data_IF_309973557255
#
_entry.id   IF_309973557255
#
_cell.length_a   1.000
_cell.length_b   1.000
_cell.length_c   1.000
_cell.angle_alpha   90.00
_cell.angle_beta   90.00
_cell.angle_gamma   90.00
#
_symmetry.space_group_name_H-M   'P 1'
#
loop_
_entity.id
_entity.type
_entity.pdbx_description
1 polymer ?
#
# COMPACT_ATOMS: atom_id res chain seq x y z
N UNK A 1 5.12 0.39 17.93
CA UNK A 1 4.33 1.74 17.10
C UNK A 1 4.25 2.36 17.83
N UNK A 2 3.71 3.80 17.83
CA UNK A 2 3.40 4.80 17.82
C UNK A 2 1.73 5.15 18.73
N UNK A 3 1.66 5.99 19.28
CA UNK A 3 0.42 6.61 20.24
C UNK A 3 -0.91 6.92 19.12
N UNK A 4 0.51 7.56 17.79
CA UNK A 4 -0.92 8.56 16.98
C UNK A 4 -0.50 7.69 15.35
N UNK A 5 0.94 7.49 14.83
CA UNK A 5 1.54 6.79 13.60
C UNK A 5 1.29 5.27 14.21
N UNK A 6 0.29 4.73 13.42
CA UNK A 6 0.96 3.52 13.02
C UNK A 6 2.09 3.01 11.99
N UNK A 7 1.94 2.04 10.82
CA UNK A 7 2.30 1.32 9.81
C UNK A 7 2.19 2.19 8.93
N UNK A 8 1.29 3.00 8.48
CA UNK A 8 1.03 3.57 7.50
C UNK A 8 0.58 4.71 7.58
N UNK A 9 1.58 5.73 8.48
CA UNK A 9 1.01 7.23 9.14
C UNK A 9 -0.33 7.21 10.15
N UNK A 10 -0.29 8.80 10.33
CA UNK A 10 -1.33 8.76 11.44
C UNK A 10 -2.63 8.74 10.60
N UNK A 11 -3.86 7.51 10.94
CA UNK A 11 -5.03 7.36 10.38
C UNK A 11 -5.69 7.82 11.31
N UNK A 12 -7.33 8.10 11.32
CA UNK A 12 -8.74 8.25 12.16
C UNK A 12 -9.32 9.10 11.42
N UNK A 13 -10.75 8.89 11.95
CA UNK A 13 -11.69 9.45 11.34
C UNK A 13 -11.43 11.35 11.55
N UNK A 14 -12.01 11.71 10.24
CA UNK A 14 -11.54 13.11 10.41
C UNK A 14 -12.84 13.79 11.14
N UNK A 15 -11.77 14.54 11.86
CA UNK A 15 -12.39 15.36 13.16
C UNK A 15 -13.07 14.77 14.55
N UNK A 16 -12.53 13.77 14.27
CA UNK A 16 -13.20 12.36 15.59
C UNK A 16 -11.27 11.83 16.02
N UNK A 17 -10.52 11.35 15.35
CA UNK A 17 -9.25 10.79 15.90
C UNK A 17 -8.49 11.61 15.30
N UNK A 18 -8.32 12.13 14.25
CA UNK A 18 -7.49 13.05 13.39
C UNK A 18 -7.93 14.31 13.18
N UNK A 19 -7.79 15.60 13.91
CA UNK A 19 -8.09 16.82 13.29
C UNK A 19 -7.14 17.23 13.16
N UNK A 20 -7.56 18.71 12.80
CA UNK A 20 -7.13 20.33 12.06
C UNK A 20 -6.13 20.30 13.20
N UNK A 21 -6.26 20.76 14.11
CA UNK A 21 -4.83 20.82 15.12
C UNK A 21 -3.72 19.70 15.02
N UNK A 22 -4.20 18.50 15.01
CA UNK A 22 -3.32 17.67 15.07
C UNK A 22 -2.41 17.56 13.71
N UNK A 23 -2.69 18.03 12.30
CA UNK A 23 -2.49 18.22 11.48
C UNK A 23 -1.44 20.06 11.48
N UNK A 24 -2.28 20.81 12.13
CA UNK A 24 -1.28 21.99 12.31
C UNK A 24 -0.17 21.66 13.07
N UNK A 25 -0.33 20.82 14.02
CA UNK A 25 1.18 21.09 14.93
C UNK A 25 2.02 19.71 14.04
N UNK A 26 1.72 19.14 13.13
CA UNK A 26 2.74 18.10 12.70
C UNK A 26 3.22 18.91 11.57
N UNK A 27 1.90 19.91 10.99
CA UNK A 27 3.03 21.13 10.08
C UNK A 27 3.99 21.83 10.79
N UNK A 28 3.74 22.17 12.11
CA UNK A 28 4.37 23.03 13.24
C UNK A 28 5.76 22.38 13.35
N UNK A 29 5.72 20.83 13.37
CA UNK A 29 7.29 20.14 14.12
C UNK A 29 7.93 20.12 12.81
N UNK A 30 7.43 19.95 11.68
CA UNK A 30 7.96 19.35 10.57
C UNK A 30 8.55 20.65 9.49
N UNK A 31 7.91 21.73 9.85
CA UNK A 31 8.64 23.05 9.21
C UNK A 31 10.18 22.99 10.10
N UNK A 32 9.73 23.42 11.43
CA UNK A 32 10.84 23.97 12.52
C UNK A 32 11.60 22.54 12.62
N UNK A 33 11.67 21.63 12.29
CA UNK A 33 12.53 20.26 12.04
C UNK A 33 13.75 20.30 11.50
N UNK A 34 13.11 20.31 10.34
CA UNK A 34 13.67 20.63 8.79
C UNK A 34 14.32 21.59 8.78
N UNK A 35 14.05 23.09 9.30
CA UNK A 35 14.36 24.32 9.08
C UNK A 35 15.66 24.41 9.35
N UNK A 36 16.21 23.50 10.76
CA UNK A 36 17.35 23.72 11.23
C UNK A 36 17.81 23.23 9.89
N UNK A 37 18.22 22.41 9.28
CA UNK A 37 19.43 21.97 8.44
C UNK A 37 19.72 23.37 7.12
N UNK A 38 18.91 23.81 6.82
CA UNK A 38 19.16 25.32 5.94
C UNK A 38 20.05 26.83 6.94
N UNK A 39 20.78 27.41 6.49
CA UNK A 39 20.85 28.41 6.74
C UNK A 39 20.32 29.92 6.63
N UNK A 40 19.21 29.69 5.72
CA UNK A 40 18.12 30.54 6.03
C UNK A 40 16.85 30.09 6.57
N UNK A 41 16.98 29.01 7.29
CA UNK A 41 15.44 28.04 7.59
C UNK A 41 14.37 27.97 7.18
N UNK A 42 14.65 27.75 5.92
CA UNK A 42 13.92 27.39 5.09
C UNK A 42 13.54 26.19 4.28
N UNK A 43 12.97 25.09 5.20
CA UNK A 43 13.14 23.73 4.69
C UNK A 43 11.59 23.99 3.18
N UNK A 44 11.68 22.72 2.30
CA UNK A 44 10.96 22.54 1.24
C UNK A 44 10.33 21.26 2.01
N UNK A 45 8.60 21.74 1.84
CA UNK A 45 7.91 20.20 2.02
C UNK A 45 7.07 19.96 1.14
N UNK A 46 7.09 18.74 0.64
CA UNK A 46 6.00 18.80 -0.99
C UNK A 46 5.11 18.11 -0.19
N UNK A 47 3.55 18.50 -0.61
CA UNK A 47 2.44 17.98 -0.02
C UNK A 47 1.60 17.91 -1.02
N UNK A 48 0.80 16.07 -1.09
CA UNK A 48 -0.24 15.46 -2.06
C UNK A 48 -1.46 15.30 -1.17
N UNK A 49 -2.63 15.33 -2.11
CA UNK A 49 -3.62 14.56 -0.76
C UNK A 49 -4.06 13.95 -2.14
N UNK A 50 -5.55 12.90 -1.33
CA UNK A 50 -6.51 11.83 -2.72
C UNK A 50 -7.66 13.02 -2.59
N UNK A 51 -8.62 12.39 -3.37
CA UNK A 51 -9.82 13.10 -3.21
C UNK A 51 -10.70 13.42 -2.11
N UNK A 52 -10.54 12.91 -0.78
CA UNK A 52 -11.65 13.26 -0.31
C UNK A 52 -11.82 14.82 0.81
N UNK A 53 -13.50 14.64 0.81
CA UNK A 53 -13.72 16.37 0.77
C UNK A 53 -12.76 17.21 2.34
N UNK A 54 -12.87 16.12 3.20
CA UNK A 54 -11.28 15.91 4.69
C UNK A 54 -10.00 16.27 3.97
N UNK A 55 -9.60 16.16 3.17
CA UNK A 55 -8.38 16.38 2.38
C UNK A 55 -7.52 17.48 2.28
N UNK A 56 -9.01 18.79 1.78
CA UNK A 56 -8.37 19.53 1.56
C UNK A 56 -8.42 20.62 2.67
N UNK A 57 -9.04 20.37 3.82
CA UNK A 57 -9.07 20.71 5.25
C UNK A 57 -7.55 20.39 6.25
N UNK A 58 -7.23 19.36 6.06
CA UNK A 58 -6.12 18.95 6.38
C UNK A 58 -4.69 19.93 5.67
N UNK A 59 -4.77 19.65 4.29
CA UNK A 59 -3.64 20.18 3.70
C UNK A 59 -3.68 21.32 3.77
N UNK A 60 -4.92 22.65 4.00
CA UNK A 60 -4.60 24.24 4.60
C UNK A 60 -4.47 23.90 5.84
N UNK A 61 -5.01 23.09 6.41
CA UNK A 61 -4.01 23.21 8.19
C UNK A 61 -2.02 22.58 8.34
N UNK A 62 -2.18 22.01 7.71
CA UNK A 62 -0.41 21.03 7.24
C UNK A 62 0.21 22.50 7.19
N UNK A 63 -0.14 23.17 5.67
CA UNK A 63 0.22 24.51 5.18
C UNK A 63 -0.05 25.52 5.96
N UNK A 64 -0.79 26.12 7.04
CA UNK A 64 -0.50 26.76 8.27
C UNK A 64 0.69 26.55 8.91
N UNK A 65 0.70 25.23 9.42
CA UNK A 65 1.69 25.09 10.05
C UNK A 65 3.25 24.81 9.77
N UNK A 66 3.19 24.64 8.64
CA UNK A 66 4.24 24.65 8.05
C UNK A 66 5.13 25.97 7.66
N UNK A 67 4.10 26.79 7.22
CA UNK A 67 4.53 28.45 7.04
C UNK A 67 4.77 29.27 7.70
N UNK A 68 4.14 28.86 9.36
CA UNK A 68 3.97 29.38 10.54
C UNK A 68 5.12 28.99 10.89
N UNK A 69 6.21 28.29 10.63
CA UNK A 69 7.42 27.66 11.24
C UNK A 69 8.68 27.85 10.26
N UNK A 70 8.26 28.72 9.35
CA UNK A 70 9.30 28.95 8.24
C UNK A 70 9.38 27.74 7.14
N UNK A 71 8.84 27.27 6.78
CA UNK A 71 8.97 26.03 5.51
C UNK A 71 8.41 26.72 4.44
N UNK A 72 8.63 26.37 2.83
CA UNK A 72 8.00 26.45 1.87
C UNK A 72 6.96 25.16 1.91
N UNK A 73 5.47 25.34 1.34
CA UNK A 73 4.82 24.05 1.31
C UNK A 73 4.64 24.28 -0.16
N UNK A 74 4.74 23.33 -1.03
CA UNK A 74 4.50 22.52 -2.54
C UNK A 74 4.00 21.80 -2.51
N UNK A 75 2.57 22.41 -3.30
CA UNK A 75 1.40 21.50 -3.42
C UNK A 75 1.41 20.64 -5.06
N UNK A 76 1.22 19.38 -5.06
CA UNK A 76 1.03 18.54 -5.72
C UNK A 76 -0.52 18.67 -6.10
N UNK A 77 -1.36 19.21 -5.17
CA UNK A 77 -2.53 18.84 -5.67
C UNK A 77 -3.09 17.53 -5.58
N UNK A 78 -4.50 16.73 -5.49
CA UNK A 78 -4.70 15.65 -6.06
C UNK A 78 -3.69 15.03 -6.75
N UNK A 79 -3.11 13.62 -6.13
CA UNK A 79 -2.35 12.77 -6.51
C UNK A 79 -1.65 11.62 -6.15
N UNK A 80 -1.31 11.09 -6.34
CA UNK A 80 -0.81 9.48 -5.66
C UNK A 80 -0.02 9.40 -4.61
N UNK A 81 0.24 8.45 -3.74
CA UNK A 81 1.42 8.50 -2.64
C UNK A 81 2.42 8.25 -3.39
N UNK A 82 2.84 7.66 -4.56
CA UNK A 82 4.16 7.38 -5.05
C UNK A 82 4.57 8.47 -5.78
N UNK A 83 3.75 9.40 -6.09
CA UNK A 83 3.87 10.56 -6.96
C UNK A 83 4.28 11.56 -6.00
N UNK A 84 4.39 11.73 -4.69
CA UNK A 84 4.33 12.04 -3.67
C UNK A 84 6.11 11.61 -3.07
N UNK A 85 6.17 10.17 -3.33
CA UNK A 85 7.39 9.50 -2.80
C UNK A 85 8.35 10.50 -3.89
N UNK A 86 7.96 9.66 -5.17
CA UNK A 86 8.51 10.26 -6.41
C UNK A 86 9.47 11.65 -6.21
N UNK A 87 8.40 12.63 -6.08
CA UNK A 87 9.09 14.27 -6.17
C UNK A 87 9.80 14.40 -4.85
N UNK A 88 9.75 13.94 -3.83
CA UNK A 88 10.69 14.31 -2.36
C UNK A 88 11.56 13.58 -3.73
N UNK A 89 12.06 12.58 -3.39
CA UNK A 89 13.64 12.27 -3.83
C UNK A 89 14.37 12.33 -4.93
N UNK A 90 13.60 13.18 -6.00
CA UNK A 90 13.75 13.69 -7.04
C UNK A 90 14.27 14.74 -7.46
N UNK A 91 13.63 16.21 -6.16
CA UNK A 91 13.60 17.35 -6.31
C UNK A 91 14.09 18.11 -5.53
N UNK A 92 14.96 17.49 -4.40
CA UNK A 92 15.70 18.24 -3.52
C UNK A 92 14.70 19.17 -2.05
N UNK A 93 13.47 18.02 -2.26
CA UNK A 93 12.78 18.20 -0.68
C UNK A 93 12.96 17.52 0.20
N UNK A 94 13.06 18.20 1.60
CA UNK A 94 13.36 17.81 2.72
C UNK A 94 12.60 16.39 3.34
N UNK A 95 11.13 16.74 3.01
CA UNK A 95 10.04 15.84 3.47
C UNK A 95 8.96 15.68 2.33
N UNK A 96 8.04 14.88 2.24
CA UNK A 96 6.92 14.94 1.83
C UNK A 96 5.80 14.11 2.56
N UNK A 97 4.68 14.76 2.45
CA UNK A 97 3.69 14.54 3.46
C UNK A 97 2.00 14.33 1.66
N UNK A 98 1.66 12.91 2.13
CA UNK A 98 0.94 12.34 1.80
C UNK A 98 -0.43 12.21 2.63
N UNK A 99 -1.74 13.27 2.20
CA UNK A 99 -2.96 13.34 2.92
C UNK A 99 -3.91 12.09 2.36
N UNK A 100 -3.81 11.05 3.24
CA UNK A 100 -4.86 9.83 2.55
C UNK A 100 -4.89 8.76 3.54
N UNK A 101 -6.26 7.72 3.45
CA UNK A 101 -6.25 6.69 4.22
C UNK A 101 -6.60 5.79 3.01
N UNK A 102 -5.79 5.31 2.74
CA UNK A 102 -5.84 4.60 1.13
C UNK A 102 -7.14 3.88 1.15
N UNK A 103 -7.18 2.58 1.23
CA UNK A 103 -8.96 2.16 1.05
C UNK A 103 -9.80 2.55 1.99
N UNK A 104 -9.56 2.97 2.87
CA UNK A 104 -10.56 3.35 4.09
C UNK A 104 -12.12 4.11 3.54
N UNK A 105 -13.13 4.28 4.14
CA UNK A 105 -14.57 4.79 3.36
C UNK A 105 -13.98 6.71 3.91
N UNK A 106 -14.49 7.20 3.56
CA UNK A 106 -14.51 8.49 3.03
C UNK A 106 -14.40 9.32 4.06
N UNK A 107 -15.11 8.88 4.99
CA UNK A 107 -15.28 10.18 6.45
C UNK A 107 -13.52 9.44 7.39
N UNK A 108 -12.45 8.57 6.69
CA UNK A 108 -11.54 8.13 7.40
C UNK A 108 -10.45 9.58 6.51
N UNK A 109 -9.96 9.99 7.15
CA UNK A 109 -8.04 10.28 6.79
C UNK A 109 -7.01 9.78 7.56
N UNK A 110 -6.09 10.48 6.89
CA UNK A 110 -4.42 9.88 7.00
C UNK A 110 -3.21 10.81 7.42
N UNK A 111 -2.06 11.33 7.47
CA UNK A 111 -1.22 11.89 6.71
C UNK A 111 -0.20 11.07 7.18
N UNK A 112 0.71 10.72 6.10
CA UNK A 112 1.79 9.86 5.75
C UNK A 112 2.83 10.66 5.65
N UNK A 113 3.89 10.42 6.55
CA UNK A 113 5.21 11.33 6.48
C UNK A 113 6.15 10.32 5.61
N UNK A 114 7.09 11.06 4.51
CA UNK A 114 8.09 10.29 3.52
C UNK A 114 9.34 11.29 3.76
N UNK A 115 10.54 10.72 4.09
CA UNK A 115 11.66 11.33 3.92
C UNK A 115 12.21 11.75 2.65
N UNK A 116 13.21 12.49 3.14
CA UNK A 116 13.87 12.75 1.66
C UNK A 116 14.43 11.78 0.40
N UNK A 117 14.63 10.64 0.84
CA UNK A 117 14.89 9.24 -0.18
C UNK A 117 12.96 8.81 -0.56
N UNK A 118 12.58 9.56 -0.13
CA UNK A 118 11.14 8.90 -0.77
C UNK A 118 10.77 7.67 -0.06
N UNK A 119 10.84 7.23 1.15
CA UNK A 119 10.71 6.57 1.99
C UNK A 119 9.96 6.84 3.58
N UNK A 120 9.43 5.76 3.49
CA UNK A 120 8.43 6.18 5.30
C UNK A 120 9.25 6.92 6.17
N UNK A 121 8.91 7.98 6.80
CA UNK A 121 9.73 8.84 7.82
C UNK A 121 10.15 7.96 9.04
N UNK A 122 10.99 7.80 9.34
CA UNK A 122 12.20 7.31 10.32
C UNK A 122 11.56 7.20 12.03
N UNK A 123 11.33 6.62 12.47
CA UNK A 123 10.63 6.02 13.59
C UNK A 123 11.10 7.04 14.71
N UNK A 124 12.46 7.44 14.96
CA UNK A 124 12.91 8.49 15.75
C UNK A 124 12.43 9.90 15.42
N UNK A 125 12.08 10.55 14.41
CA UNK A 125 11.22 11.79 13.83
C UNK A 125 9.66 11.13 14.20
N UNK A 126 9.27 10.13 13.98
CA UNK A 126 7.60 9.97 14.56
C UNK A 126 7.56 10.10 15.67
N UNK A 127 8.39 9.34 16.16
CA UNK A 127 8.42 10.07 18.09
C UNK A 127 8.90 11.34 18.69
N UNK A 128 9.51 12.14 17.99
CA UNK A 128 9.37 13.57 18.72
C UNK A 128 8.29 14.18 18.22
N UNK A 129 7.34 14.05 16.82
CA UNK A 129 6.32 14.22 16.41
C UNK A 129 5.17 14.18 17.39
N UNK A 130 4.92 12.68 18.00
CA UNK A 130 4.28 12.33 19.25
C UNK A 130 4.31 13.21 20.34
N UNK A 131 5.45 13.33 20.73
CA UNK A 131 5.64 13.97 21.86
C UNK A 131 5.67 15.66 21.76
N UNK A 132 5.74 16.29 20.74
CA UNK A 132 4.93 17.53 19.82
C UNK A 132 3.49 17.46 19.95
N UNK A 133 3.24 16.51 19.88
CA UNK A 133 1.32 16.30 19.89
C UNK A 133 0.96 16.30 21.09
N UNK A 134 1.05 15.52 21.95
CA UNK A 134 0.99 15.16 23.49
C UNK A 134 1.14 16.56 24.61
N UNK A 135 2.39 17.48 24.44
CA UNK A 135 2.58 18.83 24.75
C UNK A 135 4.09 18.27 25.71
N UNK A 136 4.66 17.33 24.94
CA UNK A 136 5.87 17.19 26.45
C UNK A 136 7.23 17.61 25.32
N UNK A 137 6.96 18.95 24.60
CA UNK A 137 8.04 19.22 24.06
C UNK A 137 7.35 20.79 24.28
N UNK A 138 8.20 21.85 24.50
CA UNK A 138 8.45 23.51 24.78
C UNK A 138 7.66 23.92 23.27
N UNK A 139 6.47 24.79 23.46
CA UNK A 139 6.13 25.56 22.33
C UNK A 139 7.77 26.26 20.90
N UNK A 140 7.30 25.62 20.13
CA UNK A 140 8.26 25.64 18.87
C UNK A 140 7.78 27.32 18.72
N UNK A 141 9.11 28.14 18.13
CA UNK A 141 9.03 29.91 17.68
C UNK A 141 8.19 29.93 16.12
N UNK A 142 7.50 30.76 16.75
CA UNK A 142 6.70 31.43 14.91
C UNK A 142 7.89 31.78 14.05
N UNK A 143 7.73 31.62 13.11
CA UNK A 143 8.52 32.28 11.73
C UNK A 143 7.56 33.92 12.17
N UNK A 144 8.52 34.96 11.58
CA UNK A 144 8.51 36.76 11.50
C UNK A 144 8.81 37.00 10.67
N UNK A 145 7.97 37.72 9.77
CA UNK A 145 8.55 38.84 8.97
C UNK A 145 8.83 37.98 7.28
N UNK A 146 9.97 38.29 6.94
CA UNK A 146 10.74 37.65 5.55
C UNK A 146 11.01 35.98 5.83
N UNK A 147 10.90 35.50 7.18
CA UNK A 147 11.28 34.23 7.60
C UNK A 147 9.56 33.46 7.79
N UNK A 148 8.73 33.93 7.70
CA UNK A 148 7.84 33.33 7.33
C UNK A 148 7.61 32.47 5.55
N UNK A 149 7.20 31.59 5.55
CA UNK A 149 7.57 30.48 4.41
C UNK A 149 6.13 30.95 3.57
N UNK A 150 6.21 30.45 2.91
CA UNK A 150 5.37 30.57 1.43
C UNK A 150 4.61 29.42 0.68
N UNK A 151 3.21 29.32 0.00
CA UNK A 151 2.71 28.28 -0.16
C UNK A 151 3.20 28.41 -1.60
N UNK A 152 3.67 27.25 -2.37
CA UNK A 152 4.03 27.56 -3.91
C UNK A 152 3.12 26.11 -4.82
N UNK A 153 2.02 26.51 -5.88
CA UNK A 153 2.06 25.71 -6.52
C UNK A 153 2.37 24.98 -7.54
N UNK A 154 2.64 23.51 -6.79
CA UNK A 154 3.50 22.60 -7.71
C UNK A 154 3.04 21.59 -8.67
N UNK A 155 1.88 21.88 -9.59
CA UNK A 155 1.29 20.58 -10.49
C UNK A 155 2.47 20.34 -11.35
N UNK A 156 3.42 20.97 -11.60
CA UNK A 156 4.15 20.80 -12.27
C UNK A 156 5.50 19.39 -11.64
N UNK A 157 5.33 19.33 -10.38
CA UNK A 157 6.09 17.91 -10.08
C UNK A 157 5.16 16.41 -9.99
N UNK A 158 3.66 16.80 -10.27
CA UNK A 158 2.96 15.54 -10.66
C UNK A 158 3.32 15.90 -12.27
N UNK A 159 3.35 16.62 -12.92
CA UNK A 159 3.56 16.54 -14.27
C UNK A 159 4.55 15.49 -14.64
N UNK A 160 5.83 15.80 -13.89
CA UNK A 160 7.04 14.91 -14.00
C UNK A 160 6.92 13.56 -13.54
N UNK A 161 6.34 13.33 -12.21
CA UNK A 161 5.93 11.67 -11.80
C UNK A 161 5.33 11.36 -13.45
N UNK A 162 4.42 11.76 -14.01
CA UNK A 162 3.55 11.36 -15.03
C UNK A 162 4.34 11.20 -16.17
N UNK A 163 5.30 11.71 -16.52
CA UNK A 163 6.14 11.51 -17.78
C UNK A 163 7.50 10.83 -17.48
N UNK A 164 7.75 10.52 -15.68
CA UNK A 164 8.48 9.43 -15.01
C UNK A 164 7.91 7.92 -15.54
N UNK A 165 6.75 7.89 -15.28
CA UNK A 165 6.10 6.88 -15.56
C UNK A 165 5.79 6.20 -17.04
N UNK A 166 5.20 7.21 -17.67
CA UNK A 166 5.50 6.72 -19.05
C UNK A 166 6.86 6.83 -19.97
N UNK A 167 7.87 6.95 -19.37
CA UNK A 167 9.46 6.21 -19.62
C UNK A 167 9.54 4.88 -19.06
N UNK A 168 8.70 4.03 -18.34
CA UNK A 168 9.45 3.09 -18.02
C UNK A 168 8.60 2.06 -18.73
N UNK A 169 7.47 2.57 -19.70
CA UNK A 169 7.42 1.54 -20.75
C UNK A 169 7.99 1.34 -22.04
N UNK A 170 8.77 0.09 -22.36
CA UNK A 170 9.48 -0.50 -22.88
C UNK A 170 8.90 -0.39 -24.15
N UNK A 171 7.37 -0.80 -24.28
CA UNK A 171 6.43 -1.39 -25.47
C UNK A 171 5.64 -0.22 -25.53
N UNK A 172 5.35 -0.10 -26.72
CA UNK A 172 4.00 0.68 -26.89
C UNK A 172 2.53 -0.46 -26.79
N UNK A 173 1.71 0.62 -25.96
CA UNK A 173 0.17 -0.11 -25.61
C UNK A 173 -0.87 -0.38 -26.72
N UNK A 174 0.01 0.58 -28.15
CA UNK A 174 -1.15 0.24 -29.56
C UNK A 174 -1.67 -0.86 -29.77
N UNK A 175 -3.42 -0.91 -29.70
CA UNK A 175 -4.20 -2.16 -29.71
C UNK A 175 -4.71 -2.46 -28.47
N UNK A 176 -4.32 -2.67 -27.60
CA UNK A 176 -4.60 -2.95 -26.38
C UNK A 176 -5.63 -1.91 -25.92
N UNK A 177 -6.75 -3.15 -25.46
CA UNK A 177 -7.92 -2.77 -24.58
C UNK A 177 -7.90 -3.31 -23.59
N UNK A 178 -7.78 -1.55 -22.13
CA UNK A 178 -7.79 -1.99 -21.29
C UNK A 178 -8.81 -1.10 -20.16
N UNK A 179 -9.44 -1.82 -19.17
CA UNK A 179 -10.41 -1.48 -17.99
C UNK A 179 -9.36 -0.39 -17.24
N UNK A 180 -9.88 0.53 -16.21
CA UNK A 180 -9.27 1.02 -15.30
C UNK A 180 -10.40 1.53 -14.28
N UNK A 181 -10.36 0.87 -13.18
CA UNK A 181 -10.75 1.64 -12.27
C UNK A 181 -10.18 2.47 -10.89
N UNK A 182 -10.70 3.51 -11.34
CA UNK A 182 -10.14 4.75 -10.34
C UNK A 182 -10.56 4.92 -8.91
N UNK A 183 -11.08 4.10 -8.52
CA UNK A 183 -11.53 4.29 -6.99
C UNK A 183 -11.88 5.13 -6.76
N UNK A 184 -12.84 6.46 -7.81
CA UNK A 184 -12.98 8.20 -7.13
C UNK A 184 -11.88 8.54 -6.38
N UNK A 185 -10.59 8.14 -6.52
CA UNK A 185 -9.52 8.46 -6.02
C UNK A 185 -8.31 9.42 -6.76
N UNK A 186 -7.46 9.17 -6.33
CA UNK A 186 -6.17 10.07 -6.50
C UNK A 186 -5.61 9.47 -7.99
N UNK A 187 -5.63 8.56 -8.71
CA UNK A 187 -5.56 7.43 -9.73
C UNK A 187 -6.39 8.34 -11.27
N UNK A 188 -7.65 8.77 -11.04
CA UNK A 188 -8.47 9.41 -11.72
C UNK A 188 -8.19 10.27 -12.83
N UNK A 189 -7.43 11.10 -12.68
CA UNK A 189 -6.82 11.87 -13.21
C UNK A 189 -5.62 11.65 -14.07
N UNK A 190 -4.86 10.62 -13.41
CA UNK A 190 -3.50 9.99 -13.68
C UNK A 190 -3.42 9.54 -15.13
N UNK A 191 -4.12 8.03 -14.44
CA UNK A 191 -4.20 6.53 -15.04
C UNK A 191 -4.58 6.74 -16.40
N UNK A 192 -5.67 7.14 -17.08
CA UNK A 192 -6.22 7.08 -18.47
C UNK A 192 -5.12 7.91 -18.89
N UNK A 193 -4.48 9.45 -18.64
CA UNK A 193 -3.61 9.75 -19.03
C UNK A 193 -2.69 9.08 -19.76
N UNK A 194 -1.79 8.51 -18.64
CA UNK A 194 -0.98 7.93 -19.11
C UNK A 194 -1.02 6.72 -19.77
N UNK A 195 -1.89 5.99 -19.90
CA UNK A 195 -2.03 4.69 -20.65
C UNK A 195 -2.75 5.16 -22.03
N UNK A 196 -3.44 6.08 -22.15
CA UNK A 196 -3.40 6.42 -24.04
C UNK A 196 -2.34 7.17 -24.30
N UNK A 197 -1.27 7.78 -23.56
CA UNK A 197 -0.16 8.44 -23.85
C UNK A 197 0.23 7.09 -24.66
N UNK A 198 0.87 6.26 -23.79
CA UNK A 198 1.10 4.80 -24.19
C UNK A 198 0.67 4.17 -25.53
N UNK A 199 -0.33 4.64 -25.55
CA UNK A 199 -0.96 3.86 -26.78
C UNK A 199 -2.61 3.15 -26.71
N UNK A 200 -2.63 2.96 -25.11
CA UNK A 200 -3.45 1.76 -25.03
C UNK A 200 -5.26 2.58 -25.29
N UNK A 201 -6.12 2.07 -25.74
CA UNK A 201 -7.68 1.85 -25.75
C UNK A 201 -8.19 1.96 -24.45
N UNK A 202 -8.84 2.90 -23.39
CA UNK A 202 -8.91 2.75 -21.92
C UNK A 202 -10.37 3.20 -21.67
N UNK A 203 -11.10 2.24 -21.14
CA UNK A 203 -12.55 2.26 -20.71
C UNK A 203 -12.05 2.24 -19.24
N UNK A 204 -12.47 3.50 -18.91
CA UNK A 204 -12.47 4.05 -17.46
C UNK A 204 -13.71 4.35 -16.45
N UNK A 205 -13.65 3.64 -15.41
CA UNK A 205 -15.04 3.87 -14.36
C UNK A 205 -14.48 4.19 -13.24
N UNK A 206 -15.35 4.80 -12.55
CA UNK A 206 -15.23 5.37 -10.85
C UNK A 206 -13.76 6.57 -11.12
N UNK A 207 -13.95 7.36 -11.79
CA UNK A 207 -13.40 8.16 -12.33
C UNK A 207 -14.02 9.78 -11.93
N UNK A 208 -15.42 9.96 -11.52
CA UNK A 208 -15.47 10.95 -10.62
C UNK A 208 -16.01 11.36 -9.44
N UNK A 209 -14.69 11.71 -8.82
CA UNK A 209 -14.58 12.17 -7.37
C UNK A 209 -15.80 13.00 -7.05
N UNK A 210 -16.32 12.89 -6.23
CA UNK A 210 -17.38 14.10 -5.36
C UNK A 210 -16.74 14.70 -3.91
N UNK A 211 -15.88 13.99 -3.83
CA UNK A 211 -15.36 13.83 -1.99
C UNK A 211 -15.85 12.63 -0.84
N UNK A 212 -16.80 12.58 -1.51
CA UNK A 212 -17.16 11.31 -0.26
C UNK A 212 -17.59 9.98 -1.41
N UNK A 213 -17.16 9.50 -2.17
CA UNK A 213 -17.29 8.19 -2.87
C UNK A 213 -16.27 7.62 -3.45
N UNK A 214 -14.74 8.10 -2.56
CA UNK A 214 -13.81 7.26 -2.89
C UNK A 214 -13.97 5.95 -1.57
N UNK A 215 -13.60 4.78 -2.49
CA UNK A 215 -13.70 3.49 -2.72
C UNK A 215 -14.65 2.61 -2.44
N UNK A 216 -15.62 3.33 -2.20
CA UNK A 216 -17.24 3.35 -1.87
C UNK A 216 -17.86 2.29 -3.47
N UNK A 217 -17.51 0.69 -2.94
CA UNK A 217 -18.05 0.01 -3.84
C UNK A 217 -17.18 -0.14 -5.45
N UNK A 218 -16.40 0.58 -5.46
CA UNK A 218 -14.93 0.75 -6.31
C UNK A 218 -14.02 0.35 -6.14
N UNK A 219 -12.63 0.19 -7.18
CA UNK A 219 -11.60 0.37 -7.07
C UNK A 219 -10.74 -1.60 -6.18
N UNK A 220 -9.76 -1.18 -5.77
CA UNK A 220 -9.08 -2.83 -5.35
C UNK A 220 -9.63 -3.78 -4.63
N UNK A 221 -10.32 -2.97 -3.79
CA UNK A 221 -11.44 -3.96 -2.77
C UNK A 221 -12.77 -3.84 -3.00
N UNK A 222 -13.33 -3.51 -4.04
CA UNK A 222 -14.40 -4.00 -4.65
C UNK A 222 -14.74 -3.80 -6.30
N UNK A 223 -13.64 -5.19 -6.96
CA UNK A 223 -13.74 -5.07 -7.84
C UNK A 223 -14.08 -5.89 -9.13
N UNK A 224 -15.53 -6.19 -8.78
CA UNK A 224 -16.93 -6.74 -9.37
C UNK A 224 -16.62 -5.75 -10.68
N UNK A 225 -17.02 -4.44 -10.54
CA UNK A 225 -17.42 -3.63 -11.39
C UNK A 225 -16.86 -3.76 -12.81
N UNK A 226 -15.14 -3.70 -12.14
CA UNK A 226 -14.21 -4.05 -13.14
C UNK A 226 -13.93 -5.16 -14.00
N UNK A 227 -14.34 -6.47 -13.47
CA UNK A 227 -14.37 -7.71 -13.76
C UNK A 227 -15.60 -7.49 -15.17
N UNK A 228 -16.82 -7.58 -14.59
CA UNK A 228 -17.86 -6.84 -15.43
C UNK A 228 -17.65 -6.32 -16.80
N UNK A 229 -16.80 -5.09 -16.39
CA UNK A 229 -16.29 -3.93 -17.46
C UNK A 229 -15.69 -4.55 -18.33
N UNK A 230 -14.57 -5.39 -17.84
CA UNK A 230 -13.50 -6.54 -19.05
C UNK A 230 -15.10 -7.33 -19.92
N UNK A 231 -15.48 -8.13 -18.96
CA UNK A 231 -16.15 -9.22 -19.89
C UNK A 231 -16.76 -8.62 -21.03
N UNK A 232 -17.92 -7.67 -20.19
CA UNK A 232 -18.74 -6.64 -21.62
C UNK A 232 -17.93 -6.10 -22.68
N UNK A 233 -16.52 -5.25 -22.23
CA UNK A 233 -16.26 -4.66 -22.79
C UNK A 233 -15.61 -5.54 -24.28
N UNK A 234 -15.32 -6.41 -23.73
CA UNK A 234 -14.57 -7.87 -24.22
C UNK A 234 -12.62 -7.03 -24.43
N UNK A 235 -12.22 -6.59 -23.25
CA UNK A 235 -10.66 -5.97 -22.65
C UNK A 235 -9.83 -6.93 -22.90
N UNK A 236 -8.79 -6.69 -23.56
CA UNK A 236 -7.25 -7.47 -23.28
C UNK A 236 -6.92 -7.39 -21.28
N UNK A 237 -7.24 -6.73 -20.39
CA UNK A 237 -6.89 -6.43 -19.02
C UNK A 237 -7.93 -5.31 -18.70
N UNK A 238 -7.70 -5.81 -17.45
CA UNK A 238 -8.64 -4.56 -16.24
C UNK A 238 -7.22 -4.12 -14.95
N UNK A 239 -7.19 -3.03 -14.53
CA UNK A 239 -6.74 -2.57 -13.25
C UNK A 239 -6.87 -1.56 -12.59
N UNK A 240 -7.56 -1.98 -11.05
CA UNK A 240 -8.00 -1.31 -10.73
C UNK A 240 -6.77 -1.05 -8.86
N UNK A 241 -7.15 0.50 -8.94
CA UNK A 241 -6.47 0.88 -7.84
C UNK A 241 -7.08 1.32 -6.55
N UNK A 242 -6.25 1.65 -5.66
CA UNK A 242 -7.16 2.11 -4.26
C UNK A 242 -7.15 3.56 -3.96
N UNK A 243 -7.51 4.10 -2.81
CA UNK A 243 -7.63 5.50 -2.95
C UNK A 243 -6.60 6.37 -3.35
N UNK A 244 -5.55 5.74 -2.85
CA UNK A 244 -3.99 6.88 -2.94
C UNK A 244 -3.21 6.16 -4.25
N UNK A 245 -3.58 4.92 -4.80
CA UNK A 245 -3.00 4.24 -5.81
C UNK A 245 -1.88 3.88 -5.77
N UNK A 246 -1.08 3.15 -4.19
CA UNK A 246 -0.24 2.51 -3.55
C UNK A 246 -0.61 0.90 -4.23
N UNK A 247 -1.82 0.98 -4.48
CA UNK A 247 -1.92 -0.80 -4.98
C UNK A 247 -2.71 -0.74 -5.93
N UNK A 248 -2.34 -2.20 -6.67
CA UNK A 248 -2.97 -2.37 -7.98
C UNK A 248 -3.40 -3.81 -7.90
N UNK A 249 -4.90 -3.70 -8.27
CA UNK A 249 -5.33 -5.79 -8.56
C UNK A 249 -5.60 -5.64 -9.92
N UNK A 250 -5.97 -6.67 -11.13
CA UNK A 250 -5.46 -6.87 -12.22
C UNK A 250 -6.82 -7.91 -12.45
N UNK A 251 -7.44 -7.93 -13.58
CA UNK A 251 -8.65 -8.40 -14.02
C UNK A 251 -7.64 -9.12 -15.69
N UNK A 252 -8.06 -10.35 -15.53
CA UNK A 252 -7.63 -10.99 -16.82
C UNK A 252 -8.46 -10.95 -18.09
N UNK A 253 -8.64 -11.41 -18.83
CA UNK A 253 -9.67 -11.43 -20.49
C UNK A 253 -10.64 -12.32 -20.16
N UNK A 254 -10.71 -12.80 -19.63
CA UNK A 254 -12.17 -13.76 -18.93
C UNK A 254 -12.74 -12.84 -17.28
N UNK A 255 -12.25 -11.70 -17.13
CA UNK A 255 -12.75 -11.16 -16.24
C UNK A 255 -12.79 -11.88 -14.70
N UNK A 256 -11.56 -12.68 -14.32
CA UNK A 256 -10.86 -13.59 -13.50
C UNK A 256 -10.04 -12.28 -12.52
N UNK A 257 -10.09 -12.18 -11.02
CA UNK A 257 -9.21 -11.22 -10.30
C UNK A 257 -7.73 -11.82 -10.31
N UNK A 258 -6.47 -11.04 -10.62
CA UNK A 258 -5.17 -11.21 -10.70
C UNK A 258 -4.66 -10.23 -9.44
N UNK A 259 -4.47 -11.26 -8.46
CA UNK A 259 -3.99 -10.52 -7.30
C UNK A 259 -2.54 -9.78 -7.36
N UNK A 260 -2.01 -9.66 -5.74
CA UNK A 260 -1.18 -9.18 -5.50
C UNK A 260 0.10 -10.66 -5.50
N UNK A 261 0.13 -11.70 -5.73
CA UNK A 261 0.00 -12.91 -5.45
C UNK A 261 0.22 -13.17 -7.00
N UNK A 262 -0.38 -13.22 -7.97
CA UNK A 262 -0.23 -13.56 -8.86
C UNK A 262 0.77 -12.64 -9.65
N UNK A 263 0.43 -11.36 -9.16
CA UNK A 263 1.57 -10.33 -10.02
C UNK A 263 2.92 -10.82 -9.02
N UNK A 264 3.27 -10.69 -8.30
CA UNK A 264 4.56 -11.29 -8.00
C UNK A 264 5.01 -12.50 -8.60
N UNK A 265 4.10 -13.52 -8.80
CA UNK A 265 4.68 -14.45 -9.58
C UNK A 265 5.26 -14.51 -10.98
N UNK A 266 3.98 -14.11 -11.37
CA UNK A 266 4.12 -12.87 -13.27
C UNK A 266 5.74 -12.62 -13.30
N UNK A 267 6.05 -11.55 -12.67
CA UNK A 267 6.75 -10.67 -12.52
C UNK A 267 7.87 -11.47 -11.86
N UNK A 268 7.94 -11.77 -10.81
CA UNK A 268 9.27 -12.53 -10.80
C UNK A 268 9.62 -13.88 -11.59
N UNK A 269 9.12 -14.47 -12.17
CA UNK A 269 9.49 -15.33 -13.82
C UNK A 269 9.62 -14.55 -14.65
N UNK A 270 9.14 -13.13 -15.14
CA UNK A 270 10.15 -12.26 -15.95
C UNK A 270 11.14 -11.87 -15.71
N UNK A 271 11.56 -11.10 -14.51
CA UNK A 271 12.75 -10.68 -14.02
C UNK A 271 13.86 -12.14 -13.46
N UNK A 272 13.08 -13.15 -13.80
CA UNK A 272 14.30 -14.40 -13.83
C UNK A 272 14.88 -15.13 -14.95
N UNK A 273 13.94 -15.02 -15.73
CA UNK A 273 14.13 -15.26 -17.08
C UNK A 273 15.64 -14.49 -17.77
N UNK A 274 15.41 -13.22 -16.85
CA UNK A 274 16.11 -12.17 -17.49
C UNK A 274 17.48 -12.12 -16.94
N UNK A 275 17.95 -12.98 -15.91
CA UNK A 275 18.74 -12.64 -15.07
C UNK A 275 19.18 -11.42 -14.14
N UNK A 276 17.66 -10.69 -13.57
CA UNK A 276 17.53 -9.65 -13.21
C UNK A 276 16.75 -9.56 -12.03
N UNK A 277 16.71 -11.35 -11.27
CA UNK A 277 16.09 -11.39 -9.75
C UNK A 277 17.12 -11.89 -8.79
N UNK A 278 17.48 -10.69 -7.90
CA UNK A 278 18.56 -11.15 -7.09
C UNK A 278 18.50 -12.64 -6.25
N UNK A 279 19.16 -13.10 -6.30
CA UNK A 279 19.67 -14.11 -5.58
C UNK A 279 18.19 -15.36 -5.82
N UNK A 280 17.78 -14.74 -6.97
CA UNK A 280 16.79 -15.77 -7.05
C UNK A 280 15.30 -15.51 -6.37
N UNK A 281 14.99 -14.41 -5.66
CA UNK A 281 14.07 -13.80 -4.19
C UNK A 281 13.01 -13.22 -4.88
N UNK A 282 11.98 -13.56 -4.31
CA UNK A 282 10.91 -12.36 -4.18
C UNK A 282 10.44 -12.17 -2.27
N UNK A 283 10.27 -10.89 -2.15
CA UNK A 283 9.75 -10.52 -0.60
C UNK A 283 8.14 -10.49 -0.59
N UNK A 284 7.78 -11.35 0.39
CA UNK A 284 6.29 -11.24 0.43
C UNK A 284 5.78 -11.09 2.03
N UNK A 285 4.79 -11.30 2.12
CA UNK A 285 4.52 -11.67 3.58
C UNK A 285 4.14 -12.99 4.18
N UNK A 286 3.94 -13.23 5.62
CA UNK A 286 3.19 -14.07 5.87
C UNK A 286 1.53 -14.81 5.55
N UNK A 287 0.83 -13.55 4.58
CA UNK A 287 -0.66 -13.15 4.37
C UNK A 287 -0.23 -13.93 2.82
N UNK A 288 0.87 -13.99 2.18
CA UNK A 288 0.80 -14.31 1.10
C UNK A 288 0.22 -16.27 0.79
N UNK A 289 -0.85 -16.01 -0.24
CA UNK A 289 -1.47 -17.71 -0.31
C UNK A 289 -0.99 -18.76 -0.47
N UNK A 290 -0.70 -19.46 0.40
CA UNK A 290 0.06 -20.33 -0.33
C UNK A 290 0.27 -21.20 -1.15
N UNK A 291 -0.50 -21.10 -2.45
CA UNK A 291 -0.41 -21.53 -4.05
C UNK A 291 0.30 -20.34 -4.19
N UNK A 292 0.76 -19.25 -4.24
CA UNK A 292 2.17 -18.18 -4.30
C UNK A 292 3.64 -19.52 -3.99
N UNK A 293 3.59 -20.07 -3.24
CA UNK A 293 4.71 -20.63 -2.41
C UNK A 293 5.15 -21.60 -3.25
N UNK A 294 3.89 -22.66 -3.71
CA UNK A 294 4.11 -23.70 -4.64
C UNK A 294 4.31 -23.18 -5.76
N UNK A 295 3.90 -22.71 -6.35
CA UNK A 295 4.12 -21.61 -7.86
C UNK A 295 6.12 -21.45 -8.09
N UNK A 296 6.01 -20.83 -6.74
CA UNK A 296 7.34 -20.37 -6.79
C UNK A 296 8.41 -21.34 -6.80
N UNK A 297 8.02 -22.82 -6.07
CA UNK A 297 9.03 -23.69 -5.51
C UNK A 297 9.16 -24.49 -6.73
N UNK A 298 8.01 -24.64 -7.99
CA UNK A 298 8.07 -25.14 -8.91
C UNK A 298 8.66 -25.22 -10.20
N UNK A 299 8.44 -23.36 -9.72
CA UNK A 299 9.99 -22.27 -10.97
C UNK A 299 11.33 -22.59 -10.21
N UNK A 300 11.88 -22.66 -9.12
CA UNK A 300 12.61 -22.61 -8.30
C UNK A 300 12.91 -20.97 -7.97
N UNK A 301 12.13 -19.75 -7.59
CA UNK A 301 12.02 -18.61 -6.94
C UNK A 301 12.07 -19.31 -5.77
N UNK A 302 13.17 -18.40 -5.06
CA UNK A 302 13.05 -18.22 -3.90
C UNK A 302 12.18 -17.24 -3.23
N UNK A 303 12.24 -17.21 -1.97
CA UNK A 303 11.39 -16.25 -1.24
C UNK A 303 11.31 -15.75 0.41
N UNK A 304 11.30 -14.46 1.06
CA UNK A 304 11.01 -14.20 2.28
C UNK A 304 9.56 -14.03 2.60
N UNK A 305 9.49 -14.41 3.62
CA UNK A 305 8.08 -14.04 4.25
C UNK A 305 8.75 -12.92 5.36
N UNK A 306 8.27 -11.98 5.16
CA UNK A 306 7.85 -10.85 6.05
C UNK A 306 6.92 -10.58 7.16
N UNK A 307 6.83 -9.87 8.78
CA UNK A 307 5.19 -9.55 8.78
C UNK A 307 4.72 -8.64 7.95
N UNK A 308 3.40 -8.66 8.06
CA UNK A 308 2.13 -8.07 7.42
C UNK A 308 2.45 -6.89 7.47
N UNK A 309 2.62 -5.98 6.40
CA UNK A 309 2.71 -4.07 6.17
C UNK A 309 4.11 -4.13 5.43
N UNK A 310 3.75 -3.18 4.28
CA UNK A 310 4.71 -2.79 3.05
C UNK A 310 5.70 -2.58 3.51
N UNK A 311 5.73 -1.56 5.21
CA UNK A 311 7.13 -1.11 5.80
C UNK A 311 8.04 -2.19 5.83
N UNK A 312 7.63 -3.55 6.52
CA UNK A 312 8.75 -5.03 6.59
C UNK A 312 9.35 -5.66 5.48
N UNK A 313 8.00 -5.63 4.22
CA UNK A 313 8.34 -5.77 3.08
C UNK A 313 9.36 -4.92 2.30
N UNK A 314 9.67 -3.52 2.63
CA UNK A 314 10.52 -2.76 2.02
C UNK A 314 11.73 -2.97 2.20
N UNK A 315 11.61 -2.84 3.57
CA UNK A 315 12.81 -3.02 4.86
C UNK A 315 13.83 -4.37 4.63
N UNK A 316 12.86 -5.68 4.56
CA UNK A 316 13.78 -6.42 4.22
C UNK A 316 14.54 -6.55 2.58
N UNK A 317 13.62 -5.68 1.61
CA UNK A 317 14.20 -5.41 0.49
C UNK A 317 15.39 -4.89 0.10
N UNK A 318 15.48 -3.19 0.95
CA UNK A 318 16.37 -2.52 1.19
C UNK A 318 17.41 -2.73 2.15
N UNK A 319 17.30 -4.20 2.60
CA UNK A 319 18.77 -4.69 3.16
C UNK A 319 19.34 -5.67 3.06
N UNK A 320 18.44 -6.48 1.80
CA UNK A 320 19.32 -7.32 1.13
C UNK A 320 19.38 -6.92 -0.57
N UNK A 321 18.87 -5.80 -0.93
CA UNK A 321 19.04 -5.40 -2.44
C UNK A 321 18.19 -6.19 -3.09
N UNK A 322 17.02 -6.50 -2.59
CA UNK A 322 16.10 -7.50 -3.43
C UNK A 322 15.29 -6.51 -4.35
N UNK A 323 14.79 -6.89 -5.48
CA UNK A 323 14.08 -5.94 -6.64
C UNK A 323 12.92 -5.94 -6.74
N UNK A 324 11.91 -7.35 -6.01
CA UNK A 324 10.60 -7.43 -6.30
C UNK A 324 9.93 -7.78 -4.85
N UNK A 325 9.07 -7.27 -4.23
CA UNK A 325 8.25 -7.74 -3.27
C UNK A 325 6.87 -7.03 -3.06
N UNK A 326 5.87 -7.57 -2.24
CA UNK A 326 4.69 -7.04 -2.52
C UNK A 326 3.84 -7.80 -1.86
N UNK A 327 2.60 -7.61 -1.56
CA UNK A 327 1.43 -8.25 -0.90
C UNK A 327 0.50 -8.49 -1.51
N UNK A 328 -0.31 -9.88 -1.16
CA UNK A 328 -1.24 -9.87 -1.70
C UNK A 328 -2.55 -8.96 -2.08
N UNK A 329 -2.29 -8.19 -1.16
CA UNK A 329 -3.63 -6.93 -1.84
C UNK A 329 -3.23 -5.76 -2.86
N UNK A 330 -1.77 -6.23 -3.53
CA UNK A 330 -1.67 -5.14 -4.75
C UNK A 330 -0.62 -4.24 -4.62
N UNK A 331 -0.29 -4.14 -3.05
CA UNK A 331 1.07 -3.34 -3.25
C UNK A 331 2.37 -4.06 -3.08
N UNK A 332 2.66 -3.10 -4.38
CA UNK A 332 3.65 -4.30 -5.36
C UNK A 332 5.13 -3.03 -5.12
N UNK A 333 6.28 -3.67 -4.52
CA UNK A 333 7.29 -2.64 -4.87
C UNK A 333 8.71 -2.79 -5.64
N UNK A 334 8.53 -2.18 -7.03
CA UNK A 334 9.86 -2.75 -7.93
C UNK A 334 10.63 -1.74 -7.65
N UNK A 335 11.92 -2.30 -6.54
CA UNK A 335 12.93 -1.03 -6.10
C UNK A 335 13.58 -0.45 -6.82
N UNK A 336 13.79 -1.46 -7.99
CA UNK A 336 14.22 0.02 -9.05
C UNK A 336 13.90 1.14 -9.95
N UNK A 337 12.41 0.91 -9.66
CA UNK A 337 12.02 2.51 -9.95
C UNK A 337 10.90 3.44 -8.67
N UNK A 338 10.49 2.47 -7.84
CA UNK A 338 10.18 3.43 -6.72
C UNK A 338 10.45 2.52 -5.25
N UNK A 339 10.08 3.20 -3.96
CA UNK A 339 10.33 2.90 -2.96
C UNK A 339 9.50 3.00 -1.58
N UNK A 340 8.04 2.51 -2.41
CA UNK A 340 7.22 2.30 -2.00
C UNK A 340 6.48 1.09 -3.05
N UNK A 341 5.20 0.78 -2.63
CA UNK A 341 4.36 0.03 -3.98
C UNK A 341 3.57 1.41 -5.29
N UNK A 342 3.36 1.14 -6.11
CA UNK A 342 2.78 2.08 -7.13
C UNK A 342 2.35 1.27 -7.51
N UNK A 343 0.79 1.61 -7.75
CA UNK A 343 -0.12 1.02 -8.96
C UNK A 343 0.17 0.78 -10.16
N UNK A 344 0.10 2.54 -10.94
CA UNK A 344 0.54 2.48 -12.18
C UNK A 344 1.56 2.19 -12.74
N UNK A 345 2.87 1.99 -11.48
CA UNK A 345 3.46 1.02 -12.23
C UNK A 345 3.37 -0.31 -12.50
N UNK A 346 2.54 -1.15 -11.70
CA UNK A 346 2.33 -2.55 -11.51
C UNK A 346 1.13 -2.86 -12.69
N UNK A 347 0.81 -1.60 -13.12
CA UNK A 347 0.10 -1.97 -14.45
C UNK A 347 0.72 -1.66 -15.32
N UNK A 348 1.84 -0.79 -16.09
CA UNK A 348 2.60 -0.69 -16.85
C UNK A 348 3.31 -2.20 -17.02
N UNK A 349 4.05 -2.46 -15.68
CA UNK A 349 4.67 -4.35 -15.82
C UNK A 349 4.19 -5.25 -16.20
N UNK A 350 2.87 -5.30 -15.97
CA UNK A 350 1.88 -6.26 -16.19
C UNK A 350 1.76 -6.51 -18.06
N UNK A 351 1.56 -5.40 -18.51
CA UNK A 351 1.22 -5.21 -19.63
C UNK A 351 1.96 -5.28 -20.68
N UNK A 352 4.01 -4.53 -19.94
CA UNK A 352 5.03 -5.02 -20.50
C UNK A 352 5.02 -6.89 -20.35
N UNK A 353 4.99 -7.65 -19.35
CA UNK A 353 5.09 -8.64 -19.68
C UNK A 353 4.01 -9.05 -20.39
N UNK A 354 2.77 -8.96 -20.87
CA UNK A 354 1.94 -9.65 -21.97
C UNK A 354 2.47 -9.83 -22.95
N UNK A 355 2.48 -8.41 -23.52
CA UNK A 355 3.59 -7.94 -24.67
C UNK A 355 4.62 -8.77 -25.04
N UNK A 356 5.80 -8.69 -23.91
CA UNK A 356 6.81 -9.65 -24.32
C UNK A 356 7.09 -11.07 -24.25
N UNK A 357 5.65 -11.67 -23.51
CA UNK A 357 5.59 -12.81 -23.60
C UNK A 357 4.74 -13.74 -24.51
N UNK A 358 4.00 -12.35 -25.44
CA UNK A 358 2.77 -12.88 -26.17
C UNK A 358 1.57 -13.39 -25.60
N UNK A 359 1.23 -13.79 -24.53
CA UNK A 359 0.73 -14.12 -23.63
C UNK A 359 -0.52 -13.73 -23.00
N UNK A 360 -2.19 -13.67 -22.65
CA UNK A 360 -2.87 -13.09 -21.79
C UNK A 360 -2.34 -13.32 -19.92
N UNK A 361 -3.50 -12.14 -19.63
CA UNK A 361 -3.14 -12.33 -18.27
C UNK A 361 -3.11 -13.49 -17.84
N UNK A 362 -4.48 -13.85 -17.72
CA UNK A 362 -4.83 -15.22 -17.53
C UNK A 362 -4.17 -16.75 -17.54
N UNK A 363 -3.36 -16.21 -19.00
CA UNK A 363 -2.67 -17.30 -19.22
C UNK A 363 -0.65 -17.50 -18.78
N UNK A 364 -0.60 -16.08 -18.14
CA UNK A 364 0.55 -15.87 -17.37
C UNK A 364 0.36 -16.51 -15.78
N UNK A 365 -0.76 -15.89 -15.23
CA UNK A 365 -1.44 -16.52 -13.86
C UNK A 365 -1.58 -17.48 -13.45
N UNK A 366 -2.01 -18.37 -14.94
CA UNK A 366 -2.60 -19.61 -14.81
C UNK A 366 -1.66 -20.92 -13.52
N UNK A 367 -0.43 -20.99 -13.12
CA UNK A 367 0.46 -21.77 -12.51
C UNK A 367 0.09 -21.39 -10.78
N UNK A 368 -0.34 -20.59 -10.64
CA UNK A 368 -0.68 -19.62 -9.29
C UNK A 368 -1.89 -20.09 -8.72
N UNK A 369 -2.29 -21.43 -8.33
CA UNK A 369 -3.80 -21.63 -7.84
C UNK A 369 -3.84 -21.32 -6.39
N UNK A 370 -5.09 -20.67 -6.00
CA UNK A 370 -5.28 -19.72 -5.18
C UNK A 370 -5.73 -20.42 -4.04
N UNK A 371 -5.20 -21.66 -3.16
CA UNK A 371 -5.87 -22.02 -1.89
C UNK A 371 -6.93 -20.98 -1.29
N UNK A 372 -8.07 -22.00 -1.12
CA UNK A 372 -9.10 -21.91 -0.23
C UNK A 372 -8.35 -21.59 1.31
N UNK A 373 -9.16 -20.55 1.72
CA UNK A 373 -8.46 -19.84 3.13
C UNK A 373 -9.63 -19.36 3.66
N UNK A 374 -9.30 -19.63 5.25
CA UNK A 374 -10.54 -19.45 6.29
C UNK A 374 -9.70 -18.76 7.30
N UNK A 375 -10.07 -17.98 7.56
CA UNK A 375 -9.67 -16.82 8.47
C UNK A 375 -10.47 -16.38 9.84
N UNK A 376 -10.27 -16.88 10.95
CA UNK A 376 -11.57 -16.18 12.16
C UNK A 376 -10.14 -15.39 13.11
N UNK A 377 -11.20 -14.46 13.91
CA UNK A 377 -10.35 -13.71 14.74
C UNK A 377 -11.11 -13.91 16.35
N UNK A 378 -10.45 -14.25 17.15
CA UNK A 378 -10.63 -14.84 18.46
C UNK A 378 -10.43 -13.43 19.38
N UNK A 379 -11.37 -13.25 19.88
CA UNK A 379 -11.41 -11.27 21.14
C UNK A 379 -10.72 -13.10 22.38
N UNK A 380 -9.81 -12.10 22.88
CA UNK A 380 -8.90 -12.89 23.85
C UNK A 380 -8.55 -11.78 24.99
N UNK A 381 -8.17 -13.06 26.51
CA UNK A 381 -7.65 -11.34 27.45
C UNK A 381 -6.61 -11.10 27.80
N UNK A 382 -5.56 -11.88 26.57
CA UNK A 382 -3.84 -11.50 26.64
C UNK A 382 -3.98 -12.64 25.23
N UNK A 383 -3.67 -11.77 24.11
CA UNK A 383 -3.21 -12.16 23.11
C UNK A 383 -1.42 -13.18 22.76
N UNK A 384 -0.47 -12.27 23.66
CA UNK A 384 0.59 -13.29 23.64
C UNK A 384 0.78 -14.20 24.50
N UNK A 385 -0.23 -14.02 25.41
CA UNK A 385 -0.06 -15.96 26.52
C UNK A 385 -1.21 -16.73 25.41
N UNK A 386 -2.44 -16.27 25.24
CA UNK A 386 -3.23 -17.04 24.49
C UNK A 386 -2.27 -17.86 22.74
N UNK A 387 -1.45 -17.13 22.30
CA UNK A 387 -1.25 -17.39 21.29
C UNK A 387 0.42 -18.70 21.55
N UNK A 388 0.75 -17.99 22.69
CA UNK A 388 1.99 -18.83 23.18
C UNK A 388 2.24 -20.02 24.53
N UNK A 389 0.63 -20.09 24.37
CA UNK A 389 -0.01 -21.49 25.16
C UNK A 389 0.79 -22.52 24.78
N UNK A 390 1.21 -23.44 25.26
CA UNK A 390 1.53 -24.70 25.19
C UNK A 390 0.99 -25.51 24.69
N UNK A 391 -0.43 -25.68 24.77
CA UNK A 391 -1.95 -26.38 24.11
C UNK A 391 -1.86 -25.72 22.56
N UNK A 392 -1.94 -24.69 23.02
CA UNK A 392 -2.79 -23.70 21.83
C UNK A 392 -1.45 -24.38 20.75
N UNK A 393 -0.24 -24.46 20.75
CA UNK A 393 0.89 -24.71 20.00
C UNK A 393 0.86 -26.08 19.78
N UNK A 394 0.78 -27.00 20.11
CA UNK A 394 0.57 -28.73 20.02
C UNK A 394 -0.84 -28.36 19.38
N UNK A 395 -1.88 -27.93 19.32
CA UNK A 395 -2.96 -27.94 18.59
C UNK A 395 -2.66 -27.15 16.83
N UNK A 396 -1.72 -26.16 16.39
CA UNK A 396 -0.91 -25.38 16.14
C UNK A 396 -0.22 -26.44 15.13
N UNK A 397 0.64 -27.23 15.58
CA UNK A 397 1.61 -28.31 15.11
C UNK A 397 0.75 -29.41 14.35
N UNK A 398 -0.39 -30.06 15.46
CA UNK A 398 -0.92 -30.71 15.00
C UNK A 398 -1.55 -30.92 13.60
N UNK A 399 -2.37 -29.41 13.44
CA UNK A 399 -3.25 -29.30 12.41
C UNK A 399 -2.38 -28.99 11.10
N UNK A 400 -1.08 -28.49 11.60
CA UNK A 400 0.43 -28.34 10.12
C UNK A 400 0.60 -29.75 10.33
N UNK A 401 1.11 -30.68 11.02
CA UNK A 401 1.34 -32.22 10.16
C UNK A 401 -0.12 -32.51 9.98
N UNK A 402 -1.13 -32.44 10.34
CA UNK A 402 -2.28 -33.07 9.20
C UNK A 402 -2.45 -32.66 7.90
N UNK A 403 -2.08 -31.29 7.34
CA UNK A 403 -2.08 -30.34 6.44
C UNK A 403 -1.26 -30.57 5.22
N UNK A 404 0.27 -31.23 6.03
CA UNK A 404 1.10 -31.60 5.43
C UNK A 404 1.40 -30.24 3.90
N UNK A 405 1.85 -31.57 2.57
CA UNK A 405 1.91 -30.56 1.99
C UNK A 405 0.59 -29.72 1.22
N UNK A 406 -0.86 -30.26 1.67
CA UNK A 406 -1.73 -29.73 0.79
C UNK A 406 -2.57 -28.48 1.49
N UNK A 407 -1.97 -27.67 2.98
CA UNK A 407 -2.23 -26.57 3.33
C UNK A 407 -1.49 -25.94 4.19
N UNK A 408 -1.61 -25.04 5.04
CA UNK A 408 -0.99 -24.18 5.84
C UNK A 408 -1.49 -23.95 6.95
N UNK A 409 -1.37 -23.58 8.57
CA UNK A 409 -2.25 -23.15 9.60
C UNK A 409 -1.19 -21.90 9.65
N UNK A 410 -1.78 -20.44 10.28
CA UNK A 410 -0.76 -19.59 10.58
C UNK A 410 -1.47 -18.95 11.82
N UNK A 411 -0.99 -18.80 12.92
CA UNK A 411 -2.03 -18.18 13.91
C UNK A 411 -1.19 -17.27 14.37
N UNK A 412 -1.42 -15.68 14.79
CA UNK A 412 -0.97 -14.43 14.84
C UNK A 412 -1.68 -13.58 16.40
N UNK A 413 -1.07 -12.51 16.85
CA UNK A 413 -1.76 -11.88 17.39
C UNK A 413 -2.19 -10.91 16.32
N UNK A 414 -3.52 -9.85 16.82
CA UNK A 414 -3.40 -8.64 16.06
C UNK A 414 -2.29 -7.47 16.78
N UNK A 415 -2.38 -6.54 15.87
CA UNK A 415 -0.99 -5.72 16.24
C UNK A 415 -2.12 -4.62 17.13
N UNK A 416 -3.55 -4.54 16.64
CA UNK A 416 -4.17 -2.99 17.14
C UNK A 416 -5.59 -3.97 18.19
N UNK A 417 -5.66 -5.03 18.03
CA UNK A 417 -7.17 -5.25 18.43
C UNK A 417 -6.50 -6.52 19.60
N UNK A 418 -7.50 -6.39 20.57
CA UNK A 418 -7.19 -7.69 21.51
C UNK A 418 -7.86 -9.52 21.18
N UNK A 419 -7.27 -9.60 19.87
CA UNK A 419 -7.78 -10.59 19.11
C UNK A 419 -6.24 -11.68 18.44
N UNK A 420 -6.53 -12.48 18.74
CA UNK A 420 -5.76 -14.02 17.45
C UNK A 420 -6.41 -13.82 16.56
N UNK A 421 -5.87 -13.92 15.77
CA UNK A 421 -6.09 -14.76 14.23
C UNK A 421 -5.60 -15.82 13.74
N UNK A 422 -6.25 -16.81 13.55
CA UNK A 422 -6.40 -17.52 13.15
C UNK A 422 -6.54 -18.69 11.91
N UNK A 423 -5.93 -18.90 11.11
CA UNK A 423 -6.27 -18.81 9.47
C UNK A 423 -4.99 -20.40 8.84
N UNK A 424 -6.31 -20.87 8.28
CA UNK A 424 -5.61 -22.12 7.78
C UNK A 424 -6.28 -21.77 6.03
N UNK A 425 -5.35 -22.39 5.17
CA UNK A 425 -5.46 -22.47 3.51
C UNK A 425 -5.43 -24.18 3.67
N UNK A 426 -6.33 -24.42 2.80
CA UNK A 426 -6.08 -26.17 2.26
C UNK A 426 -7.24 -26.31 1.00
N UNK A 427 -7.00 -27.02 0.42
CA UNK A 427 -7.76 -28.07 -0.47
C UNK A 427 -9.06 -27.32 -0.83
N UNK A 428 -9.78 -27.42 0.11
CA UNK A 428 -11.45 -27.17 0.46
C UNK A 428 -11.53 -25.91 2.12
N UNK A 429 -12.54 -25.39 1.31
CA UNK A 429 -13.47 -24.59 2.38
C UNK A 429 -13.57 -25.43 3.55
N UNK A 430 -14.03 -26.55 3.95
CA UNK A 430 -14.27 -27.55 4.76
C UNK A 430 -13.11 -27.58 6.09
N UNK A 431 -12.21 -28.21 4.98
CA UNK A 431 -10.71 -28.27 5.10
C UNK A 431 -10.36 -27.29 6.38
N UNK A 432 -10.60 -26.36 5.86
CA UNK A 432 -10.09 -24.80 6.18
C UNK A 432 -10.48 -24.84 7.55
N UNK A 433 -12.09 -24.95 7.71
CA UNK A 433 -12.94 -25.00 8.74
C UNK A 433 -12.67 -25.17 9.78
N UNK A 434 -12.57 -26.35 9.55
CA UNK A 434 -12.23 -27.71 10.41
C UNK A 434 -11.26 -27.64 11.11
N UNK A 435 -9.93 -27.32 10.50
CA UNK A 435 -8.54 -27.08 11.59
C UNK A 435 -8.45 -25.86 12.05
N UNK A 436 -9.50 -24.70 11.77
CA UNK A 436 -9.29 -23.47 11.92
C UNK A 436 -10.17 -23.56 13.66
N UNK A 437 -11.52 -24.17 13.48
CA UNK A 437 -12.34 -24.88 14.87
C UNK A 437 -11.36 -25.39 15.91
N UNK A 438 -11.01 -26.40 15.37
CA UNK A 438 -10.03 -27.59 16.19
C UNK A 438 -9.00 -26.37 16.93
N UNK A 439 -8.58 -25.33 16.48
CA UNK A 439 -7.81 -24.93 17.24
C UNK A 439 -8.49 -23.70 18.13
N UNK A 440 -9.55 -23.27 17.56
CA UNK A 440 -10.14 -21.87 18.28
C UNK A 440 -10.72 -23.04 19.47
N UNK A 441 -10.98 -24.07 19.93
CA UNK A 441 -11.99 -24.58 20.71
C UNK A 441 -10.88 -24.94 21.73
N UNK A 442 -9.30 -25.31 21.33
CA UNK A 442 -8.28 -25.35 22.93
C UNK A 442 -7.97 -24.14 23.07
N UNK A 443 -8.24 -22.83 22.17
CA UNK A 443 -8.19 -21.23 22.86
C UNK A 443 -9.29 -20.94 24.12
N UNK A 444 -10.66 -21.41 23.48
CA UNK A 444 -11.80 -21.57 24.38
C UNK A 444 -11.99 -22.33 25.65
N UNK A 445 -11.37 -23.62 25.65
CA UNK A 445 -11.02 -24.64 26.82
C UNK A 445 -9.68 -23.86 27.68
N UNK A 446 -9.11 -23.22 27.39
CA UNK A 446 -8.15 -23.01 28.15
C UNK A 446 -8.55 -21.50 28.84
N UNK A 447 -9.85 -20.55 28.73
CA UNK A 447 -10.70 -19.67 29.17
C UNK A 447 -9.58 -18.07 28.51
N UNK A 448 -9.02 -18.00 27.67
CA UNK A 448 -8.23 -16.90 27.19
C UNK A 448 -9.47 -15.69 26.18
N UNK A 449 -10.34 -16.76 25.86
CA UNK A 449 -12.10 -16.10 24.93
C UNK A 449 -13.03 -14.91 26.02
N UNK A 450 -12.81 -13.83 25.41
CA UNK A 450 -13.85 -12.67 26.21
C UNK A 450 -15.38 -12.66 25.67
N UNK A 451 -15.98 -12.99 26.20
CA UNK A 451 -17.75 -13.20 25.89
C UNK A 451 -17.95 -12.08 25.52
#
# INVERSE_FOLDING_TARGET
>A
MGKYFGTDGFRGEANVNLTVEHAYKVGRFLGWFYGKNHEDGKAKIVIGKDTRRSSYMFEYSLVAGLTASGADAYLLHVTTTPSVSYVTRTEDFDCGIMISASHNPYYDNGIKLINDKGEKMREDVIGEIEKYLDGEMAELPFATREKIGCTVDYAAGRNRYMGYLMSLAIYSFKGMRIGLDAANGSAWSLAKSIFDALGAKTYVIHAEPDGLNINNGCGSTHIESLCELVKREHLDAGFAFDGDADRCLCVDENGNVINGDHILYIYGCYMKERGKLVDNKVVTTVMSNFGLYKAFDAVGIDYEKTAVGDKYVYECMSKNGYRLGGEQSGHIIFSKYATTGDGIITAIKMMEVMLAKKKTLGQLASPVVIYPQVLKNVRVTDKTEAQNDADVRAAVEAAAEKLGENGRILVRESGTEPVVRVMVEADSVETCEKYVDDVIEVIINKGYVIG
#
